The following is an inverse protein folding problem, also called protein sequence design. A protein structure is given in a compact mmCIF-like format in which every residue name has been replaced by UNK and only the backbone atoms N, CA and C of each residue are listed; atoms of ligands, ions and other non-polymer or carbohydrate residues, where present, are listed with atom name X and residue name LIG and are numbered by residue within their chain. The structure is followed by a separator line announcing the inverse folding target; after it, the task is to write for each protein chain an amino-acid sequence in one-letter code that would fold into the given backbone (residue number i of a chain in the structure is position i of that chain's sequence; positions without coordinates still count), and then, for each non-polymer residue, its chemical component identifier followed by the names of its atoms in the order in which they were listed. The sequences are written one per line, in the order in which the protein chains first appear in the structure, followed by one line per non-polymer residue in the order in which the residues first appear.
data_IF_755224092551
#
_entry.id   IF_755224092551
#
_cell.length_a   1.000
_cell.length_b   1.000
_cell.length_c   1.000
_cell.angle_alpha   90.00
_cell.angle_beta   90.00
_cell.angle_gamma   90.00
#
_symmetry.space_group_name_H-M   'P 1'
#
loop_
_entity.id
_entity.type
_entity.pdbx_description
1 polymer ?
#
# COMPACT_ATOMS: atom_id res chain seq x y z
N UNK A 1 5.64 -6.61 -24.54
CA UNK A 1 4.74 -7.12 -23.55
C UNK A 1 6.02 -7.52 -22.28
N UNK A 2 5.81 -6.95 -21.15
CA UNK A 2 6.89 -8.46 -20.14
C UNK A 2 6.25 -9.17 -19.83
N UNK A 3 6.09 -10.53 -20.21
CA UNK A 3 5.66 -12.04 -19.53
C UNK A 3 6.20 -12.61 -17.78
N UNK A 4 6.84 -11.51 -17.19
CA UNK A 4 7.78 -12.03 -15.99
C UNK A 4 6.68 -12.10 -15.30
N UNK A 5 6.17 -12.57 -14.25
CA UNK A 5 5.51 -12.67 -12.74
C UNK A 5 5.90 -11.81 -12.05
N UNK A 6 5.06 -10.59 -11.63
CA UNK A 6 4.57 -9.87 -10.67
C UNK A 6 5.77 -10.51 -9.35
N UNK A 7 6.87 -10.25 -9.38
CA UNK A 7 7.07 -10.65 -7.53
C UNK A 7 6.63 -10.50 -6.60
N UNK A 8 7.17 -11.25 -5.66
CA UNK A 8 6.53 -11.57 -4.43
C UNK A 8 6.82 -10.30 -3.52
N UNK A 9 5.97 -9.86 -2.40
CA UNK A 9 6.03 -8.91 -1.87
C UNK A 9 7.52 -9.29 -0.79
N UNK A 10 8.14 -8.39 -0.60
CA UNK A 10 9.59 -8.91 0.10
C UNK A 10 9.49 -9.52 1.59
N UNK A 11 10.08 -10.24 2.57
CA UNK A 11 9.79 -10.65 3.14
C UNK A 11 9.90 -9.46 4.63
N UNK A 12 10.75 -8.64 4.38
CA UNK A 12 11.17 -7.94 5.06
C UNK A 12 9.88 -6.74 5.36
N UNK A 13 9.41 -6.35 4.19
CA UNK A 13 7.81 -5.58 4.56
C UNK A 13 7.37 -5.83 5.78
N UNK A 14 6.83 -4.74 6.18
CA UNK A 14 5.97 -5.00 7.35
C UNK A 14 4.67 -4.60 7.06
N UNK A 15 3.31 -5.68 7.57
CA UNK A 15 1.98 -5.82 7.56
C UNK A 15 1.31 -4.95 8.71
N UNK A 16 1.14 -3.47 8.57
CA UNK A 16 0.49 -2.47 9.30
C UNK A 16 -0.81 -3.35 10.51
N UNK A 17 -2.00 -3.54 9.58
CA UNK A 17 -3.22 -4.45 9.87
C UNK A 17 -3.52 -5.79 9.45
N UNK A 18 -2.47 -7.00 9.10
CA UNK A 18 -2.31 -7.81 8.92
C UNK A 18 -1.87 -8.82 9.91
N UNK A 19 -2.42 -9.75 10.42
CA UNK A 19 -2.04 -11.10 11.79
C UNK A 19 -0.48 -11.65 10.64
N UNK A 20 -0.66 -12.03 9.13
CA UNK A 20 0.13 -12.98 8.08
C UNK A 20 0.29 -11.81 7.41
N UNK A 21 1.29 -12.06 7.01
CA UNK A 21 1.66 -11.59 5.15
C UNK A 21 1.15 -11.85 4.24
N UNK A 22 0.58 -11.05 3.56
CA UNK A 22 -0.10 -10.93 2.43
C UNK A 22 0.94 -11.34 1.03
N UNK A 23 0.66 -12.40 0.20
CA UNK A 23 1.06 -12.78 -0.53
C UNK A 23 0.18 -12.38 -2.09
N UNK A 24 1.21 -12.44 -3.16
CA UNK A 24 1.01 -11.69 -4.04
C UNK A 24 0.06 -12.99 -4.79
N UNK A 25 0.27 -13.82 -4.61
CA UNK A 25 -0.69 -15.16 -5.32
C UNK A 25 -1.68 -15.48 -4.70
N UNK A 26 -2.61 -14.38 -3.62
CA UNK A 26 -4.12 -14.17 -3.21
C UNK A 26 -4.52 -13.29 -3.67
N UNK A 27 -3.53 -12.63 -4.71
CA UNK A 27 -4.04 -11.36 -5.85
C UNK A 27 -4.27 -12.02 -6.72
N UNK A 28 -4.32 -12.86 -7.58
CA UNK A 28 -4.21 -13.24 -9.10
C UNK A 28 -5.73 -13.36 -9.61
N UNK A 29 -5.74 -13.06 -10.53
CA UNK A 29 -7.62 -13.11 -11.16
C UNK A 29 -7.98 -12.11 -10.72
N UNK A 30 -7.84 -10.75 -10.26
CA UNK A 30 -8.38 -9.84 -10.09
C UNK A 30 -7.52 -8.55 -9.98
N UNK A 31 -8.39 -7.30 -10.11
CA UNK A 31 -7.40 -6.06 -10.59
C UNK A 31 -7.10 -5.74 -8.82
N UNK A 32 -5.69 -5.07 -8.72
CA UNK A 32 -5.11 -4.83 -7.97
C UNK A 32 -4.26 -3.55 -8.00
N UNK A 33 -4.71 -2.57 -7.06
CA UNK A 33 -3.95 -1.18 -7.06
C UNK A 33 -3.18 -1.25 -6.25
N UNK A 34 -1.77 -1.02 -6.38
CA UNK A 34 -1.31 -1.03 -5.61
C UNK A 34 -1.05 0.50 -5.38
N UNK A 35 -1.08 1.28 -4.03
CA UNK A 35 -0.83 2.62 -3.80
C UNK A 35 0.51 3.25 -2.69
N UNK A 36 1.04 3.45 -3.03
CA UNK A 36 2.47 3.84 -2.57
C UNK A 36 2.20 5.27 -2.33
N UNK A 37 2.14 5.52 -1.06
CA UNK A 37 1.68 6.94 0.01
C UNK A 37 2.59 7.27 1.09
N UNK A 38 2.43 8.43 1.18
CA UNK A 38 3.11 8.89 2.78
C UNK A 38 2.32 9.56 3.77
N UNK A 39 2.32 9.13 4.79
CA UNK A 39 1.59 9.47 5.73
C UNK A 39 1.20 10.95 6.40
N UNK A 40 2.30 11.37 6.06
CA UNK A 40 2.80 13.40 6.04
C UNK A 40 2.08 14.26 5.07
N UNK A 41 1.21 13.27 4.12
CA UNK A 41 0.77 14.43 2.66
C UNK A 41 -0.59 13.73 2.88
N UNK A 42 -1.43 14.99 2.70
CA UNK A 42 -2.65 15.50 2.65
C UNK A 42 -3.08 14.70 1.42
N UNK A 43 -2.37 14.62 -0.17
CA UNK A 43 -2.86 14.65 -1.05
C UNK A 43 -2.60 12.52 -0.51
N UNK A 44 -2.18 12.33 -0.50
CA UNK A 44 -1.61 10.46 0.13
C UNK A 44 -3.16 9.98 0.61
N UNK A 45 -3.21 10.87 1.67
CA UNK A 45 -4.62 11.01 2.45
C UNK A 45 -5.94 10.63 1.85
N UNK A 46 -6.14 11.57 0.77
CA UNK A 46 -6.95 12.42 0.29
C UNK A 46 -7.35 10.93 -0.85
N UNK A 47 -6.49 10.60 -1.66
CA UNK A 47 -6.59 9.16 -2.66
C UNK A 47 -6.92 7.97 -2.08
N UNK A 48 -6.24 7.65 -0.33
CA UNK A 48 -6.81 6.63 0.22
C UNK A 48 -7.63 6.11 0.80
N UNK A 49 -8.78 7.59 1.06
CA UNK A 49 -10.63 7.83 0.87
C UNK A 49 -10.77 7.75 0.14
N UNK A 50 -10.40 8.15 -1.08
CA UNK A 50 -10.77 7.87 -2.45
C UNK A 50 -10.95 6.08 -3.08
N UNK A 51 -9.90 5.77 -2.78
CA UNK A 51 -9.59 3.96 -3.08
C UNK A 51 -10.39 3.25 -1.54
N UNK A 52 -10.84 3.79 -0.89
CA UNK A 52 -11.75 2.97 0.08
C UNK A 52 -12.67 3.10 -0.35
N UNK A 53 -13.42 4.14 -0.88
CA UNK A 53 -14.61 4.28 -1.66
C UNK A 53 -14.97 3.62 -3.08
N UNK A 54 -13.97 3.50 -3.78
CA UNK A 54 -13.90 2.70 -4.79
C UNK A 54 -14.07 1.04 -4.34
N UNK A 55 -12.95 0.77 -3.22
CA UNK A 55 -13.19 -0.44 -2.65
C UNK A 55 -14.38 -1.22 -2.24
N UNK A 56 -15.31 -0.38 -1.76
CA UNK A 56 -16.93 -0.72 -1.60
C UNK A 56 -17.52 -0.88 -2.39
N UNK A 57 -17.17 0.22 -3.02
CA UNK A 57 -18.23 -0.20 -4.87
C UNK A 57 -18.39 -1.25 -5.84
N UNK A 58 -16.98 -1.91 -5.47
CA UNK A 58 -16.21 -3.00 -6.75
C UNK A 58 -16.72 -4.39 -5.90
N UNK A 59 -16.12 -4.34 -4.67
CA UNK A 59 -16.07 -5.72 -3.61
C UNK A 59 -15.32 -6.14 -4.09
N UNK A 60 -15.07 -7.82 -4.38
CA UNK A 60 -14.51 -8.85 -5.04
C UNK A 60 -13.66 -8.23 -6.34
N UNK A 61 -14.32 -7.49 -6.69
CA UNK A 61 -13.43 -7.28 -8.11
C UNK A 61 -12.41 -6.40 -8.06
N UNK A 62 -11.97 -5.69 -7.25
CA UNK A 62 -10.59 -4.75 -6.96
C UNK A 62 -10.28 -4.82 -5.59
N UNK A 63 -9.15 -5.37 -5.85
CA UNK A 63 -7.99 -5.76 -4.70
C UNK A 63 -7.33 -4.12 -4.46
N UNK A 64 -6.94 -3.83 -3.03
CA UNK A 64 -6.21 -2.48 -2.97
C UNK A 64 -4.91 -2.59 -1.85
N UNK A 65 -4.04 -2.62 -2.09
CA UNK A 65 -2.92 -3.03 -1.48
C UNK A 65 -2.11 -1.17 -0.78
N UNK A 66 -2.19 -0.98 0.42
CA UNK A 66 -1.01 0.64 0.80
C UNK A 66 -0.01 0.19 1.04
N UNK A 67 1.09 0.72 0.15
CA UNK A 67 1.92 0.78 0.42
C UNK A 67 2.98 2.19 1.07
N UNK A 68 2.74 2.31 2.39
CA UNK A 68 3.45 3.64 3.07
C UNK A 68 5.34 3.34 2.77
N UNK A 69 5.67 5.06 2.25
CA UNK A 69 6.76 4.74 2.70
C UNK A 69 7.44 6.17 2.99
N UNK A 70 8.30 5.69 4.10
CA UNK A 70 8.42 6.92 5.18
C UNK A 70 9.74 8.06 4.14
N UNK A 71 8.91 9.73 4.36
CA UNK A 71 10.03 10.72 3.92
C UNK A 71 11.38 10.68 5.12
N UNK A 72 10.79 10.53 6.41
CA UNK A 72 11.19 11.39 7.49
C UNK A 72 11.44 10.03 8.51
N UNK A 73 12.45 10.13 9.18
CA UNK A 73 12.77 8.97 10.21
C UNK A 73 11.74 8.88 11.00
N UNK A 74 11.23 9.84 11.54
CA UNK A 74 10.01 9.74 12.63
C UNK A 74 9.01 9.27 11.86
N UNK A 75 8.69 8.81 10.38
CA UNK A 75 8.03 8.26 10.01
C UNK A 75 8.40 6.52 9.63
N UNK A 76 9.42 6.19 9.90
CA UNK A 76 9.41 4.52 10.26
C UNK A 76 9.36 4.11 11.43
N UNK A 77 8.78 4.52 11.91
CA UNK A 77 7.81 3.49 13.54
C UNK A 77 6.53 3.32 12.84
N UNK A 78 6.21 2.02 12.77
CA UNK A 78 4.95 1.60 12.20
C UNK A 78 3.84 2.21 13.13
N UNK A 79 4.00 2.27 14.32
CA UNK A 79 3.12 2.49 15.43
C UNK A 79 2.71 4.31 14.90
N UNK A 80 3.23 4.94 14.71
CA UNK A 80 3.16 6.12 14.58
C UNK A 80 2.31 6.53 13.17
N UNK A 81 2.82 5.66 12.44
CA UNK A 81 1.97 5.42 10.68
C UNK A 81 0.37 5.01 10.67
N UNK A 82 0.38 4.07 12.35
CA UNK A 82 -0.89 3.08 12.00
C UNK A 82 -1.63 4.48 12.88
N UNK A 83 -1.41 5.30 13.87
CA UNK A 83 -1.88 5.94 14.77
C UNK A 83 -2.44 7.10 13.61
N UNK A 84 -1.43 7.24 12.80
CA UNK A 84 -2.19 8.79 11.73
C UNK A 84 -3.56 8.11 10.64
N UNK A 85 -3.14 6.80 10.75
CA UNK A 85 -4.03 6.20 10.02
C UNK A 85 -5.15 6.33 10.53
N UNK A 86 -5.53 6.17 12.10
CA UNK A 86 -6.59 5.60 12.49
C UNK A 86 -7.96 6.72 12.30
N UNK A 87 -7.76 7.72 11.41
CA UNK A 87 -8.52 8.83 10.92
C UNK A 87 -9.52 8.13 9.71
N UNK A 88 -8.57 7.29 9.49
CA UNK A 88 -9.55 6.70 7.97
C UNK A 88 -9.62 5.26 7.97
N UNK A 89 -11.37 5.29 7.48
CA UNK A 89 -11.55 4.10 7.96
C UNK A 89 -10.75 3.30 6.48
N UNK A 90 -9.96 2.66 6.96
CA UNK A 90 -9.12 1.52 5.46
C UNK A 90 -9.45 0.20 6.36
N UNK A 91 -10.32 -0.64 5.02
CA UNK A 91 -10.44 -1.88 4.52
C UNK A 91 -9.54 -2.50 4.25
N UNK A 92 -8.83 -1.79 3.29
CA UNK A 92 -7.56 -2.91 2.90
C UNK A 92 -6.39 -2.99 3.72
N UNK A 93 -5.31 -4.06 3.03
CA UNK A 93 -4.13 -3.96 3.64
C UNK A 93 -3.08 -3.36 3.48
N UNK A 94 -2.59 -2.86 4.21
CA UNK A 94 -1.21 -1.80 4.28
C UNK A 94 -0.18 -1.89 4.95
N UNK A 95 0.55 -2.02 4.28
CA UNK A 95 2.21 -2.06 4.28
C UNK A 95 2.98 -1.07 4.64
N UNK A 96 4.19 -1.51 5.60
CA UNK A 96 5.11 -0.52 5.57
C UNK A 96 6.29 -0.52 5.14
N UNK A 97 6.71 -0.19 3.91
CA UNK A 97 8.06 -0.48 3.05
C UNK A 97 9.11 0.78 3.70
N UNK A 98 9.62 0.32 4.72
CA UNK A 98 10.81 1.04 5.75
C UNK A 98 12.04 1.34 4.98
N UNK A 99 12.28 0.16 4.02
CA UNK A 99 14.06 0.47 3.18
C UNK A 99 13.48 0.56 1.84
N UNK A 100 12.59 1.27 1.22
CA UNK A 100 12.32 1.57 -0.15
C UNK A 100 12.61 0.52 -1.00
N UNK A 101 12.40 -0.92 -0.25
CA UNK A 101 12.00 -1.83 -1.65
C UNK A 101 10.99 -1.85 -2.54
N UNK A 102 9.91 -1.96 -1.85
CA UNK A 102 9.26 -1.94 -3.28
C UNK A 102 8.77 -0.48 -3.87
N UNK A 103 9.38 0.68 -3.10
CA UNK A 103 9.61 2.13 -4.25
C UNK A 103 10.61 2.13 -4.87
N UNK A 104 11.75 0.91 -5.27
CA UNK A 104 12.71 1.07 -6.15
C UNK A 104 12.52 0.11 -6.99
N UNK A 105 11.62 -1.11 -6.28
CA UNK A 105 11.20 -2.13 -7.40
C UNK A 105 10.16 -1.71 -8.65
N UNK A 106 9.40 -0.82 -7.64
CA UNK A 106 8.14 -0.33 -9.08
C UNK A 106 8.71 1.13 -9.40
N UNK A 107 10.09 1.83 -9.18
CA UNK A 107 10.08 2.64 -9.66
C UNK A 107 9.88 3.73 -9.63
N UNK A 108 9.20 3.60 -8.32
CA UNK A 108 8.53 5.10 -8.12
C UNK A 108 8.95 6.39 -7.74
N UNK A 109 8.64 7.51 -8.21
CA UNK A 109 9.56 8.72 -7.91
C UNK A 109 8.49 10.09 -7.12
N UNK A 110 7.28 9.88 -6.58
CA UNK A 110 6.42 10.60 -6.08
C UNK A 110 5.23 10.09 -5.18
N UNK A 111 4.58 10.66 -4.58
CA UNK A 111 3.73 10.40 -3.97
C UNK A 111 2.37 11.48 -3.92
N UNK A 112 1.20 10.45 -3.98
CA UNK A 112 0.88 9.55 -4.03
C UNK A 112 1.46 8.56 -5.39
N UNK A 113 1.69 7.47 -6.00
CA UNK A 113 1.56 6.92 -6.91
C UNK A 113 0.67 5.54 -6.85
N UNK A 114 -0.56 5.24 -7.76
CA UNK A 114 -1.22 3.99 -8.22
C UNK A 114 -0.52 2.69 -9.03
N UNK A 115 -0.18 1.88 -8.98
CA UNK A 115 -0.07 0.65 -9.77
C UNK A 115 -0.99 -0.22 -9.99
N UNK A 116 -1.46 -0.37 -11.64
CA UNK A 116 -2.19 -1.05 -11.18
C UNK A 116 -1.83 -2.73 -12.23
#
# INVERSE_FOLDING_TARGET
MDMSPTPEFPASLEWLNLSKPLRMGQLRGRVTALVFFNVGSAWCQQRLSDLATLRKRYGEHLHVVAIHVPRFDHERDPKRVLKRLQRVPLDFPIAHDADWVLWQHYVIDAWPTVVL
#
